data_IF_064833436781
#
_entry.id   IF_064833436781
#
_cell.length_a   1.000
_cell.length_b   1.000
_cell.length_c   1.000
_cell.angle_alpha   90.00
_cell.angle_beta   90.00
_cell.angle_gamma   90.00
#
_symmetry.space_group_name_H-M   'P 1'
#
loop_
_entity.id
_entity.type
_entity.pdbx_description
1 polymer ?
#
# COMPACT_ATOMS: atom_id res chain seq x y z
N UNK A 1 37.65 -22.70 2.68
CA UNK A 1 36.50 -23.29 3.24
C UNK A 1 35.93 -22.87 3.89
N UNK A 2 34.68 -21.95 3.70
CA UNK A 2 34.06 -21.53 4.50
C UNK A 2 33.09 -22.23 5.78
N UNK A 3 33.46 -22.15 6.82
CA UNK A 3 32.96 -23.24 8.32
C UNK A 3 31.60 -22.70 8.17
N UNK A 4 30.69 -23.24 7.76
CA UNK A 4 28.97 -23.40 8.04
C UNK A 4 29.01 -23.18 9.56
N UNK A 5 29.26 -22.92 10.49
CA UNK A 5 28.82 -22.99 11.58
C UNK A 5 27.06 -23.10 11.75
N UNK A 6 26.88 -24.30 11.83
CA UNK A 6 25.60 -25.08 12.25
C UNK A 6 25.40 -23.88 13.22
N UNK A 7 24.31 -23.16 12.31
CA UNK A 7 23.08 -22.33 13.10
C UNK A 7 22.42 -23.08 14.66
N UNK A 8 23.07 -23.30 16.06
CA UNK A 8 23.02 -23.74 17.02
C UNK A 8 21.14 -23.13 17.47
N UNK A 9 20.41 -24.71 17.25
CA UNK A 9 19.29 -24.18 17.40
C UNK A 9 17.95 -23.23 16.71
N UNK A 10 17.36 -23.60 15.82
CA UNK A 10 16.26 -22.81 15.20
C UNK A 10 15.64 -21.83 15.89
N UNK A 11 15.26 -22.94 17.26
CA UNK A 11 14.07 -21.82 18.11
C UNK A 11 14.98 -20.97 18.80
N UNK A 12 16.68 -20.78 18.89
CA UNK A 12 17.10 -19.97 19.52
C UNK A 12 17.21 -18.46 18.70
N UNK A 13 17.91 -19.02 17.48
CA UNK A 13 17.60 -18.06 16.00
C UNK A 13 16.17 -17.14 16.26
N UNK A 14 15.35 -18.06 16.19
CA UNK A 14 13.82 -17.24 16.25
C UNK A 14 13.62 -16.37 17.55
N UNK A 15 14.15 -16.41 18.04
CA UNK A 15 14.23 -16.41 19.77
C UNK A 15 14.58 -14.50 19.72
N UNK A 16 16.06 -14.68 19.39
CA UNK A 16 17.14 -13.14 19.05
C UNK A 16 16.24 -12.61 18.25
N UNK A 17 15.43 -12.89 16.76
CA UNK A 17 15.08 -12.17 15.85
C UNK A 17 13.67 -11.66 16.74
N UNK A 18 12.81 -12.10 17.36
CA UNK A 18 11.49 -12.00 18.04
C UNK A 18 12.55 -10.48 19.08
N UNK A 19 13.16 -10.71 19.54
CA UNK A 19 13.64 -9.65 20.64
C UNK A 19 14.37 -8.26 20.00
N UNK A 20 15.21 -8.75 18.56
CA UNK A 20 16.05 -7.14 17.55
C UNK A 20 14.67 -6.93 17.25
N UNK A 21 13.49 -7.14 17.33
CA UNK A 21 11.89 -6.31 16.78
C UNK A 21 11.27 -6.23 17.86
N UNK A 22 11.79 -6.16 18.98
CA UNK A 22 10.91 -5.49 19.99
C UNK A 22 9.71 -6.74 20.28
N UNK A 23 9.50 -7.35 20.00
CA UNK A 23 8.75 -8.74 20.04
C UNK A 23 9.17 -9.05 20.95
N UNK A 24 8.02 -9.12 22.54
CA UNK A 24 8.42 -10.07 23.71
C UNK A 24 7.63 -10.84 24.33
N UNK A 25 6.63 -11.10 24.05
CA UNK A 25 5.50 -11.96 24.40
C UNK A 25 4.94 -12.42 23.30
N UNK A 26 3.70 -14.12 23.35
CA UNK A 26 3.77 -15.36 22.36
C UNK A 26 2.45 -14.57 21.84
N UNK A 27 1.55 -13.50 21.93
CA UNK A 27 0.81 -12.63 21.05
C UNK A 27 1.24 -11.98 20.05
N UNK A 28 2.06 -11.41 20.65
CA UNK A 28 2.84 -10.31 19.47
C UNK A 28 3.65 -11.15 18.42
N UNK A 29 4.28 -12.23 18.80
CA UNK A 29 4.88 -13.34 17.99
C UNK A 29 3.90 -13.89 16.90
N UNK A 30 2.76 -14.46 17.60
CA UNK A 30 1.40 -14.95 16.95
C UNK A 30 1.08 -14.41 15.63
N UNK A 31 0.41 -12.49 16.48
CA UNK A 31 0.19 -12.03 15.40
C UNK A 31 1.36 -11.68 14.35
N UNK A 32 2.32 -11.70 14.60
CA UNK A 32 3.60 -11.36 13.62
C UNK A 32 4.22 -12.23 12.38
N UNK A 33 3.72 -13.24 12.64
CA UNK A 33 3.97 -14.57 11.96
C UNK A 33 2.70 -15.24 11.42
N UNK A 34 1.15 -14.75 11.69
CA UNK A 34 0.10 -15.10 11.57
C UNK A 34 0.06 -14.48 9.75
N UNK A 35 -0.88 -15.43 9.39
CA UNK A 35 -0.59 -15.26 7.61
C UNK A 35 -2.36 -14.60 7.70
N UNK A 36 -2.93 -14.28 8.24
CA UNK A 36 -3.84 -13.18 8.63
C UNK A 36 -3.66 -11.73 9.48
N UNK A 37 -2.65 -11.36 8.22
CA UNK A 37 -2.11 -10.04 8.56
C UNK A 37 -3.19 -9.74 9.60
N UNK A 38 -2.40 -8.98 10.75
CA UNK A 38 -3.01 -7.74 11.28
C UNK A 38 -3.61 -6.12 10.45
N UNK A 39 -4.64 -6.65 9.62
CA UNK A 39 -5.02 -5.71 8.85
C UNK A 39 -5.76 -4.17 9.89
N UNK A 40 -5.05 -3.27 9.92
CA UNK A 40 -5.13 -1.98 10.17
C UNK A 40 -6.85 -1.69 10.09
N UNK A 41 -8.40 -0.47 11.04
CA UNK A 41 -8.96 0.31 10.24
C UNK A 41 -8.26 1.16 9.31
N UNK A 42 -9.14 0.89 8.11
CA UNK A 42 -8.43 1.50 6.72
C UNK A 42 -8.54 3.37 7.05
N UNK A 43 -9.86 3.73 8.02
CA UNK A 43 -10.77 4.32 8.32
C UNK A 43 -9.66 5.36 9.77
N UNK A 44 -9.04 4.70 10.27
CA UNK A 44 -7.87 5.26 11.02
C UNK A 44 -6.92 6.26 10.34
N UNK A 45 -6.58 6.33 8.84
CA UNK A 45 -5.88 7.39 8.45
C UNK A 45 -7.08 8.86 8.42
N UNK A 46 -6.41 9.86 8.50
CA UNK A 46 -6.68 11.00 8.67
C UNK A 46 -7.59 11.87 7.34
N UNK A 47 -8.91 12.26 7.84
CA UNK A 47 -9.64 12.44 6.16
C UNK A 47 -10.56 11.25 5.67
N UNK A 48 -9.94 10.02 5.79
CA UNK A 48 -10.26 8.78 5.20
C UNK A 48 -11.43 8.72 4.67
N UNK A 49 -12.69 8.98 5.95
CA UNK A 49 -14.23 9.39 5.29
C UNK A 49 -14.38 10.82 4.65
N UNK A 50 -14.15 11.49 4.73
CA UNK A 50 -14.28 12.61 3.64
C UNK A 50 -13.98 11.93 2.11
N UNK A 51 -12.70 11.24 2.04
CA UNK A 51 -12.13 11.29 0.66
C UNK A 51 -13.26 10.28 0.02
N UNK A 52 -13.36 9.47 1.07
CA UNK A 52 -14.61 8.41 0.75
C UNK A 52 -15.96 8.84 -0.06
N UNK A 53 -16.43 9.61 0.96
CA UNK A 53 -18.07 10.10 0.66
C UNK A 53 -18.09 11.27 -0.76
N UNK A 54 -16.48 12.18 -0.88
CA UNK A 54 -16.00 12.67 -2.29
C UNK A 54 -15.92 12.07 -3.07
N UNK A 55 -15.30 10.51 -2.72
CA UNK A 55 -15.50 9.36 -4.38
C UNK A 55 -16.80 8.72 -4.59
N UNK A 56 -17.77 8.88 -3.30
CA UNK A 56 -18.51 7.79 -3.72
C UNK A 56 -19.76 9.18 -4.33
N UNK A 57 -19.85 10.88 -4.00
CA UNK A 57 -20.55 12.03 -4.94
C UNK A 57 -20.13 12.01 -6.00
N UNK A 58 -18.67 11.52 -5.80
CA UNK A 58 -18.11 11.55 -7.95
C UNK A 58 -18.62 10.57 -8.79
N UNK A 59 -18.81 8.94 -8.13
CA UNK A 59 -19.61 7.84 -9.19
C UNK A 59 -20.75 8.27 -8.97
N UNK A 60 -21.93 8.77 -7.80
CA UNK A 60 -23.33 9.53 -8.39
C UNK A 60 -23.84 10.53 -9.28
N UNK A 61 -22.66 10.93 -9.39
CA UNK A 61 -23.17 12.30 -10.04
C UNK A 61 -21.99 11.86 -11.44
N UNK A 62 -21.69 10.87 -11.83
CA UNK A 62 -21.15 10.43 -12.93
C UNK A 62 -20.11 11.68 -13.57
N UNK A 63 -19.37 11.62 -12.45
CA UNK A 63 -18.12 12.63 -12.52
C UNK A 63 -16.78 11.84 -12.83
N UNK A 64 -15.85 12.50 -14.05
CA UNK A 64 -14.86 12.11 -14.77
C UNK A 64 -13.88 11.63 -13.33
N UNK A 65 -13.22 10.49 -13.49
CA UNK A 65 -12.43 10.11 -12.49
C UNK A 65 -10.56 10.07 -12.76
N UNK A 66 -9.80 10.61 -12.35
CA UNK A 66 -8.23 10.53 -12.42
C UNK A 66 -7.68 10.20 -11.44
N UNK A 67 -7.14 9.31 -11.97
CA UNK A 67 -6.18 8.16 -10.85
C UNK A 67 -4.68 8.77 -10.85
N UNK A 68 -4.09 9.30 -10.37
CA UNK A 68 -2.94 10.01 -10.09
C UNK A 68 -2.16 9.27 -9.39
N UNK A 69 -1.35 8.19 -10.18
CA UNK A 69 -0.26 7.06 -9.25
C UNK A 69 0.96 7.54 -9.12
N UNK A 70 1.65 7.00 -8.53
CA UNK A 70 3.17 7.03 -8.36
C UNK A 70 3.78 6.14 -9.28
N UNK A 71 5.01 6.08 -9.83
CA UNK A 71 5.96 5.35 -10.73
C UNK A 71 6.20 3.90 -10.35
N UNK A 72 6.57 3.88 -8.69
CA UNK A 72 7.30 2.56 -8.14
C UNK A 72 5.97 1.63 -8.07
N UNK A 73 6.55 0.31 -7.56
CA UNK A 73 5.79 -0.51 -8.05
C UNK A 73 4.56 -0.88 -7.27
N UNK A 74 4.52 0.08 -5.85
CA UNK A 74 3.09 0.16 -5.17
C UNK A 74 2.13 1.06 -5.56
N UNK A 75 2.62 2.31 -6.28
CA UNK A 75 1.59 3.45 -6.75
C UNK A 75 1.30 2.76 -8.33
N UNK A 76 1.81 1.70 -9.07
CA UNK A 76 1.41 1.56 -10.13
C UNK A 76 0.54 0.34 -10.00
N UNK A 77 0.57 -0.37 -8.86
CA UNK A 77 -0.01 -1.64 -8.26
C UNK A 77 -1.52 -0.75 -8.08
N UNK A 78 -1.37 0.04 -6.91
CA UNK A 78 -2.31 0.71 -6.70
C UNK A 78 -3.32 1.25 -7.32
N UNK A 79 -2.70 1.98 -8.40
CA UNK A 79 -3.49 2.62 -9.81
C UNK A 79 -4.08 1.64 -10.39
N UNK A 80 -3.39 0.38 -10.70
CA UNK A 80 -4.14 -0.07 -11.66
C UNK A 80 -5.39 -1.07 -10.81
N UNK A 81 -5.34 -1.32 -9.51
CA UNK A 81 -6.15 -1.83 -8.45
C UNK A 81 -7.22 -0.80 -8.43
N UNK A 82 -7.25 0.31 -8.88
CA UNK A 82 -8.69 1.55 -8.21
C UNK A 82 -9.30 1.64 -9.68
N UNK A 83 -8.23 1.74 -10.75
CA UNK A 83 -8.79 1.82 -12.02
C UNK A 83 -9.79 0.80 -12.85
N UNK A 84 -9.31 -0.43 -11.92
CA UNK A 84 -10.08 -1.85 -12.41
C UNK A 84 -11.59 -1.56 -11.75
N UNK A 85 -11.31 -1.11 -10.60
CA UNK A 85 -12.33 -0.98 -9.96
C UNK A 85 -13.16 -0.05 -10.16
N UNK A 86 -12.66 1.17 -10.36
CA UNK A 86 -13.97 2.40 -10.89
C UNK A 86 -14.52 1.85 -12.31
N UNK A 87 -13.60 1.06 -13.17
CA UNK A 87 -14.11 0.38 -13.99
C UNK A 87 -15.23 -0.30 -14.27
N UNK A 88 -15.32 -1.43 -13.63
CA UNK A 88 -16.13 -2.18 -12.67
C UNK A 88 -17.43 -1.46 -12.84
N UNK A 89 -17.54 -0.47 -12.03
CA UNK A 89 -18.64 0.47 -11.57
C UNK A 89 -18.98 1.09 -12.53
N UNK A 90 -18.98 1.05 -13.87
CA UNK A 90 -19.33 1.67 -15.30
C UNK A 90 -18.87 2.86 -15.18
N UNK A 91 -17.44 4.07 -14.15
CA UNK A 91 -17.08 5.50 -14.32
C UNK A 91 -16.39 5.29 -15.75
N UNK A 92 -16.46 6.91 -15.78
CA UNK A 92 -15.46 7.04 -17.12
C UNK A 92 -14.14 7.48 -15.73
N UNK A 93 -13.32 6.83 -15.92
CA UNK A 93 -12.13 6.73 -15.08
C UNK A 93 -10.89 6.68 -16.09
N UNK A 94 -9.75 7.32 -16.06
CA UNK A 94 -8.69 8.03 -16.75
C UNK A 94 -7.44 7.74 -15.45
N UNK A 95 -6.24 7.40 -16.04
CA UNK A 95 -4.55 7.79 -15.04
C UNK A 95 -4.38 8.06 -15.44
N UNK A 96 -3.21 8.78 -14.48
CA UNK A 96 -1.40 9.29 -15.07
C UNK A 96 -0.60 8.50 -14.22
N UNK A 97 0.65 8.07 -14.56
CA UNK A 97 1.52 7.57 -13.95
C UNK A 97 3.36 8.64 -14.06
N UNK A 98 3.72 9.09 -13.54
CA UNK A 98 4.41 10.65 -13.94
C UNK A 98 5.60 9.57 -14.02
N UNK A 99 6.53 9.98 -15.12
CA UNK A 99 7.53 9.60 -15.56
C UNK A 99 8.94 10.77 -14.57
N UNK A 100 9.09 10.14 -13.51
CA UNK A 100 9.71 11.26 -12.75
C UNK A 100 11.12 12.16 -13.13
N UNK A 101 11.82 11.81 -14.57
CA UNK A 101 12.49 11.97 -15.45
C UNK A 101 11.80 13.52 -16.39
N UNK A 102 10.78 13.58 -16.41
CA UNK A 102 10.45 14.10 -17.59
C UNK A 102 9.47 15.37 -16.36
N UNK A 103 8.56 14.17 -15.80
CA UNK A 103 7.27 15.66 -14.67
C UNK A 103 8.14 15.99 -13.45
N UNK A 104 8.86 15.51 -12.82
CA UNK A 104 9.45 15.72 -11.41
C UNK A 104 8.80 15.12 -10.31
N UNK A 105 8.64 15.32 -9.38
CA UNK A 105 7.83 14.49 -8.32
C UNK A 105 6.66 14.84 -7.77
N UNK A 106 5.77 14.41 -7.71
CA UNK A 106 3.75 14.49 -7.45
C UNK A 106 3.27 15.13 -8.50
N UNK A 107 1.76 15.60 -8.11
CA UNK A 107 1.48 16.73 -9.05
C UNK A 107 2.28 18.21 -9.30
N UNK A 108 2.77 18.22 -10.69
CA UNK A 108 3.39 18.99 -10.91
C UNK A 108 2.45 19.77 -11.98
N UNK A 109 2.77 21.37 -12.08
CA UNK A 109 2.15 22.12 -13.31
C UNK A 109 1.97 22.14 -14.68
N UNK A 110 3.61 20.90 -15.13
CA UNK A 110 3.75 19.97 -16.46
C UNK A 110 2.30 19.15 -16.23
N UNK A 111 1.79 18.37 -15.47
CA UNK A 111 0.82 17.51 -15.97
C UNK A 111 -0.41 18.28 -16.06
N UNK A 112 -0.44 19.60 -15.01
CA UNK A 112 -1.95 20.06 -15.27
C UNK A 112 -2.16 21.09 -16.63
N UNK A 113 -1.11 21.33 -17.35
CA UNK A 113 -1.35 21.64 -18.59
C UNK A 113 -1.72 23.52 -18.38
#
# INVERSE_FOLDING_TARGET
MLSTEVVGDPAKLLDILFENRGIKDDTEREAFTSEDGAWYDPFLFNDMRKAVDLICHAIDTHKKILIYGDYDCDGVTATAILVRYFKSLGCDVSYIVPQREEHGYGLTDNIIG
#
